data_IF_138677970229
#
_entry.id   IF_138677970229
#
_cell.length_a   1.000
_cell.length_b   1.000
_cell.length_c   1.000
_cell.angle_alpha   90.00
_cell.angle_beta   90.00
_cell.angle_gamma   90.00
#
_symmetry.space_group_name_H-M   'P 1'
#
loop_
_entity.id
_entity.type
_entity.pdbx_description
1 polymer ?
#
# COMPACT_ATOMS: atom_id res chain seq x y z
N UNK A 1 -1.11 9.22 13.00
CA UNK A 1 -1.57 10.98 12.48
C UNK A 1 -2.73 10.14 11.20
N UNK A 2 -4.23 10.09 11.12
CA UNK A 2 -5.09 10.28 9.91
C UNK A 2 -4.20 10.80 8.43
N UNK A 3 -3.90 10.19 7.49
CA UNK A 3 -3.51 10.67 5.92
C UNK A 3 -4.76 12.01 6.24
N UNK A 4 -4.10 13.26 5.78
CA UNK A 4 -5.39 14.52 5.64
C UNK A 4 -5.57 14.62 4.29
N UNK A 5 -5.18 13.79 3.19
CA UNK A 5 -5.54 13.61 1.85
C UNK A 5 -6.78 12.75 1.65
N UNK A 6 -7.49 12.23 0.62
CA UNK A 6 -8.36 11.47 0.07
C UNK A 6 -7.56 10.28 -0.37
N UNK A 7 -8.19 8.78 -0.69
CA UNK A 7 -7.80 8.00 -0.90
C UNK A 7 -9.04 6.66 -1.39
N UNK A 8 -8.46 6.01 -2.26
CA UNK A 8 -9.47 4.92 -2.65
C UNK A 8 -9.68 3.78 -0.84
N UNK A 9 -8.48 3.96 0.01
CA UNK A 9 -8.65 3.33 1.42
C UNK A 9 -10.10 3.87 2.28
N UNK A 10 -10.26 5.32 1.81
CA UNK A 10 -10.95 5.68 2.40
C UNK A 10 -12.80 5.37 1.96
N UNK A 11 -12.89 5.18 1.00
CA UNK A 11 -13.89 4.38 0.04
C UNK A 11 -14.17 2.96 0.55
N UNK A 12 -13.20 2.31 0.90
CA UNK A 12 -13.27 0.82 1.14
C UNK A 12 -13.38 0.61 2.84
N UNK A 13 -12.71 1.47 3.66
CA UNK A 13 -13.00 1.51 5.08
C UNK A 13 -14.93 1.97 5.19
N UNK A 14 -15.09 3.13 3.96
CA UNK A 14 -16.70 3.34 4.27
C UNK A 14 -17.74 2.46 3.58
N UNK A 15 -17.35 1.28 3.22
CA UNK A 15 -17.96 -0.14 2.53
C UNK A 15 -17.85 -1.02 3.59
N UNK A 16 -17.44 -0.67 4.65
CA UNK A 16 -16.31 -1.89 5.72
C UNK A 16 -15.52 -2.70 5.87
N UNK A 17 -15.07 -2.66 4.08
CA UNK A 17 -13.52 -3.32 4.02
C UNK A 17 -12.23 -2.69 4.66
N UNK A 18 -12.05 -3.25 5.81
CA UNK A 18 -11.05 -2.30 6.91
C UNK A 18 -9.63 -2.61 5.69
N UNK A 19 -9.01 -1.28 5.85
CA UNK A 19 -7.99 -0.84 4.49
C UNK A 19 -6.91 0.15 5.44
N UNK A 20 -5.56 -0.05 4.41
CA UNK A 20 -4.59 0.88 5.21
C UNK A 20 -3.93 1.12 3.67
N UNK A 21 -3.70 2.30 3.66
CA UNK A 21 -2.77 2.88 2.59
C UNK A 21 -1.25 2.44 2.79
N UNK A 22 -0.27 1.72 1.85
CA UNK A 22 1.26 1.87 1.49
C UNK A 22 1.97 2.64 0.82
N UNK A 23 2.64 3.84 1.41
CA UNK A 23 2.93 5.06 0.11
C UNK A 23 4.25 3.78 -0.42
N UNK A 24 4.93 4.59 -1.28
CA UNK A 24 6.06 4.17 -2.21
C UNK A 24 7.38 5.32 -1.95
N UNK A 25 7.02 6.49 -1.07
CA UNK A 25 8.45 7.31 -0.80
C UNK A 25 7.93 8.44 -2.07
N UNK A 26 6.51 9.07 -2.21
CA UNK A 26 6.62 10.55 -2.96
C UNK A 26 7.24 11.46 -2.31
N UNK A 27 7.44 12.20 -3.19
CA UNK A 27 7.73 13.60 -2.55
C UNK A 27 7.55 14.69 -3.67
N UNK A 28 6.50 15.86 -3.35
CA UNK A 28 6.19 16.86 -3.97
C UNK A 28 4.95 16.31 -5.36
N UNK A 29 4.36 15.70 -4.62
CA UNK A 29 3.15 15.30 -5.68
C UNK A 29 2.50 16.48 -6.02
N UNK A 30 2.32 16.41 -7.46
CA UNK A 30 1.24 16.85 -8.26
C UNK A 30 2.09 18.54 -8.94
N UNK A 31 3.43 18.43 -8.70
CA UNK A 31 4.25 19.37 -9.15
C UNK A 31 5.37 18.65 -10.30
N UNK A 32 5.48 19.31 -11.10
CA UNK A 32 6.74 18.96 -12.06
C UNK A 32 8.17 18.74 -11.54
N UNK A 33 8.27 18.63 -10.16
CA UNK A 33 9.37 17.81 -9.69
C UNK A 33 8.71 17.01 -8.82
N UNK A 34 7.78 16.44 -8.93
CA UNK A 34 7.10 15.21 -8.57
C UNK A 34 8.51 14.05 -8.83
N UNK A 35 9.06 13.58 -7.38
CA UNK A 35 9.96 12.54 -7.73
C UNK A 35 10.03 11.01 -6.53
N UNK A 36 10.74 10.31 -6.38
CA UNK A 36 10.27 9.35 -4.95
C UNK A 36 12.11 8.83 -5.19
N UNK A 37 12.56 8.79 -4.22
CA UNK A 37 13.72 7.69 -4.11
C UNK A 37 13.91 6.45 -4.54
N UNK A 38 14.60 5.79 -5.43
CA UNK A 38 14.59 4.11 -5.97
C UNK A 38 14.46 3.12 -4.75
N UNK A 39 15.04 3.35 -3.09
CA UNK A 39 15.07 2.36 -2.27
C UNK A 39 13.99 2.57 -1.59
N UNK A 40 12.80 3.64 -1.77
CA UNK A 40 11.66 3.53 -0.80
C UNK A 40 10.69 3.14 -1.63
N UNK A 41 11.15 3.09 -2.94
CA UNK A 41 9.96 2.51 -4.03
C UNK A 41 10.36 0.66 -4.03
N UNK A 42 11.71 -0.08 -3.74
CA UNK A 42 12.08 -1.18 -3.35
C UNK A 42 11.71 -1.71 -2.30
N UNK A 43 11.79 -0.57 -1.14
CA UNK A 43 11.02 -1.24 0.31
C UNK A 43 9.49 -1.09 0.31
N UNK A 44 8.89 -0.44 -0.50
CA UNK A 44 7.32 -0.54 -0.36
C UNK A 44 6.74 -2.25 -1.50
N UNK A 45 7.57 -2.19 -1.65
CA UNK A 45 7.84 -3.89 -2.90
C UNK A 45 7.96 -4.52 -1.66
N UNK A 46 8.67 -4.92 -1.35
CA UNK A 46 9.24 -5.98 0.21
C UNK A 46 7.91 -5.88 1.18
N UNK A 47 7.69 -4.62 1.74
CA UNK A 47 6.82 -4.89 2.48
C UNK A 47 5.30 -5.67 1.74
N UNK A 48 4.77 -4.90 0.72
CA UNK A 48 3.91 -5.64 -0.06
C UNK A 48 3.86 -7.06 -0.38
N UNK A 49 5.11 -7.87 -0.26
CA UNK A 49 5.03 -9.06 -0.47
C UNK A 49 5.34 -9.63 0.74
N UNK A 50 5.72 -8.85 2.08
CA UNK A 50 5.77 -9.49 3.51
C UNK A 50 4.55 -9.77 4.04
N UNK A 51 3.81 -8.95 3.97
CA UNK A 51 2.25 -8.61 3.91
C UNK A 51 1.69 -9.86 3.22
N UNK A 52 1.82 -9.92 1.87
CA UNK A 52 0.78 -11.26 1.74
C UNK A 52 1.55 -12.67 1.85
N UNK A 53 2.97 -12.38 2.32
CA UNK A 53 3.55 -13.74 2.75
C UNK A 53 3.12 -13.94 3.82
N UNK A 54 2.77 -13.08 4.78
CA UNK A 54 2.74 -13.43 5.92
C UNK A 54 1.15 -13.69 6.18
N UNK A 55 0.60 -13.27 5.83
CA UNK A 55 -1.10 -13.11 5.51
C UNK A 55 -1.95 -14.48 4.56
N UNK A 56 -1.02 -14.31 3.59
CA UNK A 56 -1.90 -14.93 1.84
C UNK A 56 -1.90 -17.02 2.13
N UNK A 57 -1.31 -17.53 3.42
CA UNK A 57 -1.30 -19.10 3.51
C UNK A 57 -2.20 -19.47 4.17
N UNK A 58 -3.33 -18.79 4.66
CA UNK A 58 -4.61 -19.02 4.93
C UNK A 58 -5.62 -18.99 3.90
N UNK A 59 -5.24 -18.91 2.42
CA UNK A 59 -6.23 -19.04 1.59
C UNK A 59 -6.12 -20.23 0.39
N UNK A 60 -4.94 -20.48 0.48
CA UNK A 60 -4.91 -21.52 -0.54
C UNK A 60 -4.67 -22.87 -0.32
N UNK A 61 -6.04 -23.87 -0.47
CA UNK A 61 -6.23 -24.61 -0.30
C UNK A 61 -6.69 -25.83 -1.68
N UNK A 62 -5.71 -25.24 -2.48
CA UNK A 62 -5.89 -25.69 -3.69
C UNK A 62 -4.82 -25.56 -5.03
N UNK A 63 -3.87 -27.13 -5.00
CA UNK A 63 -2.96 -27.38 -5.72
C UNK A 63 -1.66 -28.45 -5.10
N UNK A 64 -2.35 -29.33 -5.13
CA UNK A 64 -1.90 -30.89 -5.33
C UNK A 64 -3.37 -32.05 -6.05
#
# INVERSE_FOLDING_TARGET
>A
KAGGGGSDANVFNERGLKTVILNSGQQNPHTTQECTALKDVVLAAQHAVAIIALFGEETYSGGT
#
